data_IF_589697502493
#
_entry.id   IF_589697502493
#
_cell.length_a   1.000
_cell.length_b   1.000
_cell.length_c   1.000
_cell.angle_alpha   90.00
_cell.angle_beta   90.00
_cell.angle_gamma   90.00
#
_symmetry.space_group_name_H-M   'P 1'
#
loop_
_entity.id
_entity.type
_entity.pdbx_description
1 polymer ?
#
# COMPACT_ATOMS: atom_id res chain seq x y z
N UNK A 1 15.19 -21.04 -44.76
CA UNK A 1 15.02 -21.56 -42.94
C UNK A 1 16.22 -20.99 -42.04
N UNK A 2 15.55 -20.38 -41.16
CA UNK A 2 16.05 -19.12 -40.51
C UNK A 2 17.69 -19.38 -39.73
N UNK A 3 18.44 -19.01 -39.57
CA UNK A 3 19.75 -19.22 -38.82
C UNK A 3 19.39 -19.18 -37.82
N UNK A 4 19.92 -19.51 -36.71
CA UNK A 4 19.87 -20.30 -34.75
C UNK A 4 20.90 -19.00 -34.84
N UNK A 5 21.27 -18.10 -35.26
CA UNK A 5 21.66 -16.58 -34.86
C UNK A 5 20.63 -15.41 -35.06
N UNK A 6 19.22 -15.64 -36.15
CA UNK A 6 18.38 -14.88 -36.26
C UNK A 6 17.04 -15.19 -35.17
N UNK A 7 17.39 -16.63 -34.76
CA UNK A 7 16.31 -17.12 -33.57
C UNK A 7 16.81 -16.36 -32.51
N UNK A 8 17.96 -16.26 -32.15
CA UNK A 8 18.55 -16.12 -30.97
C UNK A 8 18.26 -14.54 -30.30
N UNK A 9 18.40 -13.73 -32.09
CA UNK A 9 18.58 -12.58 -32.01
C UNK A 9 17.05 -12.30 -31.63
N UNK A 10 16.32 -12.75 -32.07
CA UNK A 10 14.82 -11.86 -31.86
C UNK A 10 14.47 -12.69 -30.67
N UNK A 11 14.73 -13.46 -30.07
CA UNK A 11 14.73 -13.68 -28.55
C UNK A 11 14.88 -12.86 -27.99
N UNK A 12 16.44 -12.30 -27.86
CA UNK A 12 16.36 -11.28 -26.96
C UNK A 12 15.79 -10.03 -27.11
N UNK A 13 15.54 -9.87 -28.38
CA UNK A 13 14.91 -8.64 -28.77
C UNK A 13 12.92 -8.52 -28.05
N UNK A 14 12.59 -9.80 -28.35
CA UNK A 14 11.59 -10.06 -27.56
C UNK A 14 10.94 -9.66 -26.35
N UNK A 15 12.16 -10.31 -25.36
CA UNK A 15 12.72 -9.99 -24.12
C UNK A 15 12.49 -8.64 -23.80
N UNK A 16 13.99 -7.60 -24.37
CA UNK A 16 13.82 -6.86 -24.01
C UNK A 16 12.79 -5.77 -23.96
N UNK A 17 11.79 -6.12 -25.41
CA UNK A 17 9.95 -5.15 -25.33
C UNK A 17 9.31 -5.94 -24.08
N UNK A 18 9.32 -6.81 -23.80
CA UNK A 18 8.73 -6.97 -22.73
C UNK A 18 8.97 -6.60 -21.46
N UNK A 19 10.57 -6.60 -21.11
CA UNK A 19 10.79 -6.09 -19.71
C UNK A 19 10.61 -4.40 -20.07
N UNK A 20 10.49 -4.10 -21.19
CA UNK A 20 10.18 -2.20 -21.14
C UNK A 20 8.70 -2.31 -21.30
N UNK A 21 7.66 -2.87 -21.76
CA UNK A 21 6.36 -2.94 -21.66
C UNK A 21 5.94 -2.89 -20.16
N UNK A 22 6.66 -4.00 -19.65
CA UNK A 22 6.58 -4.14 -18.17
C UNK A 22 6.95 -3.03 -17.08
N UNK A 23 8.05 -2.30 -17.39
CA UNK A 23 8.58 -1.33 -16.50
C UNK A 23 8.16 -0.11 -16.81
N UNK A 24 7.26 -0.01 -18.35
CA UNK A 24 6.06 1.33 -18.47
C UNK A 24 4.95 1.19 -17.55
N UNK A 25 4.18 -0.51 -18.10
CA UNK A 25 3.55 -0.13 -17.39
C UNK A 25 3.76 -0.67 -15.25
N UNK A 26 4.42 -0.39 -14.88
CA UNK A 26 4.65 -0.10 -13.57
C UNK A 26 5.12 1.28 -13.14
N UNK A 27 5.65 2.13 -14.27
CA UNK A 27 5.59 3.24 -14.04
C UNK A 27 4.58 3.88 -12.88
N UNK A 28 4.10 3.66 -12.08
CA UNK A 28 3.25 4.22 -11.28
C UNK A 28 3.76 5.40 -10.61
N UNK A 29 3.15 6.65 -11.19
CA UNK A 29 3.12 8.16 -10.78
C UNK A 29 2.60 7.98 -9.58
N UNK A 30 3.64 7.74 -8.65
CA UNK A 30 3.29 7.70 -7.08
C UNK A 30 3.85 9.00 -6.76
N UNK A 31 2.56 9.77 -6.48
CA UNK A 31 2.73 11.49 -6.04
C UNK A 31 3.58 11.58 -5.15
N UNK A 32 4.59 12.57 -5.21
CA UNK A 32 5.63 13.03 -4.68
C UNK A 32 4.76 12.96 -2.27
N UNK A 33 5.05 12.67 -1.86
CA UNK A 33 4.81 12.33 -0.16
C UNK A 33 5.26 11.51 0.60
N UNK A 34 4.88 11.63 1.79
CA UNK A 34 4.34 10.33 2.35
C UNK A 34 3.89 9.62 2.10
N UNK A 35 3.47 8.45 2.35
CA UNK A 35 2.30 7.26 2.07
C UNK A 35 2.24 6.30 3.40
N UNK A 36 0.67 6.10 3.35
CA UNK A 36 0.30 5.58 4.62
C UNK A 36 1.19 3.99 4.88
N UNK A 37 1.60 3.43 3.42
CA UNK A 37 2.36 2.42 3.58
C UNK A 37 3.79 2.19 4.10
N UNK A 38 4.10 3.73 3.98
CA UNK A 38 5.74 3.72 4.56
C UNK A 38 5.95 3.64 6.07
N UNK A 39 4.74 4.14 6.86
CA UNK A 39 4.49 4.12 8.13
C UNK A 39 4.42 2.91 8.80
N UNK A 40 3.47 2.18 7.74
CA UNK A 40 2.90 0.76 8.55
C UNK A 40 3.88 0.32 9.26
N UNK A 41 4.89 -0.46 9.07
CA UNK A 41 6.31 -0.87 10.13
C UNK A 41 6.39 -0.76 11.19
N UNK A 42 5.99 0.56 11.61
CA UNK A 42 6.28 1.40 12.55
C UNK A 42 7.66 2.22 12.77
N UNK A 43 8.21 2.58 11.87
CA UNK A 43 9.66 3.21 11.87
C UNK A 43 9.99 4.03 11.00
N UNK A 44 9.94 5.68 11.73
CA UNK A 44 10.12 6.65 11.61
C UNK A 44 11.05 7.21 9.95
N UNK A 45 12.45 6.30 10.94
CA UNK A 45 13.67 6.67 10.10
C UNK A 45 13.09 5.92 8.98
N UNK A 46 12.77 4.72 8.48
CA UNK A 46 12.23 3.76 7.41
C UNK A 46 11.09 4.84 6.49
N UNK A 47 10.41 5.30 7.08
CA UNK A 47 9.61 6.37 5.86
C UNK A 47 10.12 7.80 5.83
N UNK A 48 11.59 8.14 6.57
CA UNK A 48 12.30 9.44 6.56
C UNK A 48 13.09 8.37 4.70
N UNK A 49 13.89 7.67 4.76
CA UNK A 49 14.64 7.17 3.68
C UNK A 49 14.09 6.76 2.66
N UNK A 50 12.31 6.48 2.84
CA UNK A 50 11.44 6.21 1.59
C UNK A 50 11.47 7.66 1.11
N UNK A 51 11.06 8.34 1.51
CA UNK A 51 10.58 9.79 1.20
C UNK A 51 11.82 10.47 0.51
N UNK A 52 12.94 10.65 1.22
CA UNK A 52 14.42 11.28 0.61
C UNK A 52 14.66 10.41 -0.53
N UNK A 53 14.80 9.60 -0.44
CA UNK A 53 14.84 8.27 -2.12
C UNK A 53 13.69 9.03 -2.71
N UNK A 54 12.31 9.23 -2.99
CA UNK A 54 11.66 9.02 -3.91
C UNK A 54 11.59 11.00 -4.20
N UNK A 55 13.00 11.66 -3.27
CA UNK A 55 12.69 13.23 -4.05
C UNK A 55 14.16 13.18 -4.79
N UNK A 56 15.14 12.30 -4.22
CA UNK A 56 16.49 12.35 -4.74
C UNK A 56 16.43 11.56 -6.04
N UNK A 57 15.97 10.42 -6.46
CA UNK A 57 15.90 9.32 -7.13
C UNK A 57 14.93 9.24 -8.10
N UNK A 58 13.42 9.66 -7.80
CA UNK A 58 12.30 9.51 -8.55
C UNK A 58 12.13 8.23 -8.61
N UNK A 59 10.77 7.95 -9.14
CA UNK A 59 10.45 6.39 -9.09
C UNK A 59 11.09 5.93 -10.05
N UNK A 60 11.58 6.28 -11.19
CA UNK A 60 11.97 6.06 -12.43
C UNK A 60 13.21 5.30 -12.32
N UNK A 61 14.04 5.17 -11.55
CA UNK A 61 14.95 4.54 -11.36
C UNK A 61 15.70 3.28 -10.63
N UNK A 62 14.59 3.10 -10.37
CA UNK A 62 14.69 2.18 -9.16
C UNK A 62 14.58 0.46 -10.37
N UNK A 63 16.01 -0.62 -9.93
CA UNK A 63 16.04 -1.64 -11.02
C UNK A 63 15.12 -2.27 -10.42
N UNK A 64 14.00 -2.42 -10.75
CA UNK A 64 13.63 -4.08 -10.17
C UNK A 64 13.95 -5.10 -10.87
N UNK A 65 14.41 -6.10 -10.49
CA UNK A 65 14.46 -7.45 -10.81
C UNK A 65 13.43 -7.80 -11.69
N UNK A 66 13.45 -8.92 -12.63
CA UNK A 66 12.24 -9.53 -13.71
C UNK A 66 11.42 -10.26 -12.94
N UNK A 67 11.81 -10.97 -11.71
CA UNK A 67 10.64 -11.73 -10.87
C UNK A 67 10.10 -10.79 -10.21
N UNK A 68 10.49 -9.38 -9.64
CA UNK A 68 9.55 -7.89 -8.85
C UNK A 68 8.36 -7.82 -9.83
N UNK A 69 9.01 -7.77 -11.15
CA UNK A 69 8.38 -6.93 -12.49
C UNK A 69 7.15 -7.78 -12.43
N UNK A 70 7.59 -9.31 -12.67
CA UNK A 70 6.26 -10.11 -12.55
C UNK A 70 5.46 -10.36 -11.78
N UNK A 71 5.87 -10.60 -9.98
CA UNK A 71 5.29 -9.90 -9.18
C UNK A 71 3.74 -8.79 -9.40
N UNK A 72 4.53 -8.01 -8.99
CA UNK A 72 4.23 -6.64 -9.34
C UNK A 72 3.30 -6.19 -10.51
N UNK A 73 2.81 -6.67 -11.89
CA UNK A 73 1.95 -6.72 -12.99
C UNK A 73 1.45 -7.77 -12.60
N UNK A 74 1.28 -8.70 -11.73
CA UNK A 74 0.11 -9.69 -11.71
C UNK A 74 -0.44 -9.20 -10.72
N UNK A 75 0.30 -8.48 -9.91
CA UNK A 75 -0.43 -7.95 -8.39
C UNK A 75 -1.77 -6.84 -9.20
N UNK A 76 -0.78 -5.75 -9.66
CA UNK A 76 -1.36 -4.96 -10.43
C UNK A 76 -2.94 -4.82 -11.47
N UNK A 77 -2.97 -5.86 -11.83
CA UNK A 77 -4.02 -6.62 -12.82
C UNK A 77 -4.90 -7.10 -12.04
N UNK A 78 -4.64 -7.47 -10.62
CA UNK A 78 -5.65 -8.01 -9.52
C UNK A 78 -6.20 -6.92 -8.61
N UNK A 79 -5.33 -6.11 -9.00
CA UNK A 79 -6.17 -5.11 -7.82
C UNK A 79 -6.66 -3.82 -8.89
N UNK A 80 -7.05 -4.39 -10.04
CA UNK A 80 -8.00 -3.63 -10.81
C UNK A 80 -9.48 -4.22 -10.56
N UNK A 81 -9.33 -5.39 -10.21
CA UNK A 81 -10.82 -6.61 -9.60
C UNK A 81 -11.83 -5.48 -8.88
N UNK A 82 -12.73 -5.12 -9.23
CA UNK A 82 -13.56 -4.00 -7.81
C UNK A 82 -14.45 -4.89 -7.28
N UNK A 83 -14.35 -4.82 -6.08
CA UNK A 83 -15.46 -4.98 -4.75
C UNK A 83 -16.04 -4.48 -3.97
N UNK A 84 -15.79 -3.81 -3.83
CA UNK A 84 -16.76 -2.27 -3.56
C UNK A 84 -17.11 -1.47 -4.52
N UNK A 85 -18.05 -0.71 -3.45
CA UNK A 85 -18.95 0.36 -4.39
C UNK A 85 -18.09 1.62 -4.67
N UNK A 86 -17.02 1.40 -3.97
CA UNK A 86 -15.71 2.83 -4.25
C UNK A 86 -14.33 1.79 -4.78
N UNK A 87 -13.60 2.23 -5.56
CA UNK A 87 -12.75 1.15 -6.09
C UNK A 87 -11.47 2.75 -5.74
N UNK A 88 -10.09 1.92 -5.44
CA UNK A 88 -8.64 3.07 -5.44
C UNK A 88 -9.13 4.27 -5.26
N UNK A 89 -9.82 4.50 -3.83
CA UNK A 89 -9.87 5.56 -3.28
C UNK A 89 -8.77 6.43 -2.71
N UNK A 90 -8.40 7.86 -3.55
CA UNK A 90 -7.45 8.37 -2.89
C UNK A 90 -7.61 9.37 -1.98
N UNK A 91 -7.23 9.05 -0.54
CA UNK A 91 -7.26 9.94 0.40
C UNK A 91 -5.84 11.11 1.10
N UNK A 92 -6.06 12.05 1.39
CA UNK A 92 -5.17 13.01 1.76
C UNK A 92 -5.45 13.76 3.46
N UNK A 93 -4.14 13.48 4.09
CA UNK A 93 -4.02 13.69 5.25
C UNK A 93 -3.12 14.40 5.99
N UNK A 94 -3.90 15.80 6.31
CA UNK A 94 -2.28 16.48 7.22
C UNK A 94 -2.27 16.22 8.76
N UNK A 95 -1.34 15.56 9.04
CA UNK A 95 -1.18 15.56 10.50
C UNK A 95 -0.24 16.51 10.85
N UNK A 96 0.05 17.70 11.62
CA UNK A 96 0.88 18.75 12.18
C UNK A 96 2.02 19.16 10.85
N UNK A 97 1.52 19.39 9.76
CA UNK A 97 1.68 19.82 8.61
C UNK A 97 2.63 18.80 7.93
N UNK A 98 2.89 17.92 8.28
CA UNK A 98 2.90 16.52 7.30
C UNK A 98 1.77 15.84 6.55
N UNK A 99 1.93 16.35 5.25
CA UNK A 99 0.63 15.57 4.02
C UNK A 99 1.22 13.77 4.15
N UNK A 100 -0.05 13.02 4.22
CA UNK A 100 -0.45 11.87 4.20
C UNK A 100 -0.88 11.33 2.94
N UNK A 101 -0.83 10.71 2.56
CA UNK A 101 -1.23 10.10 1.04
C UNK A 101 -1.62 8.55 1.34
N UNK A 102 -2.76 8.23 1.40
CA UNK A 102 -3.26 6.87 0.59
C UNK A 102 -4.07 5.98 -0.47
N UNK A 103 -4.13 5.47 -0.27
CA UNK A 103 -4.92 4.71 -1.66
C UNK A 103 -6.13 3.88 -1.23
N UNK A 104 -6.82 3.44 -1.24
CA UNK A 104 -7.38 2.39 -0.77
C UNK A 104 -7.84 1.41 -1.73
N UNK A 105 -8.02 0.28 -1.60
CA UNK A 105 -8.16 -0.49 -2.52
C UNK A 105 -9.76 -0.69 -3.25
N UNK A 106 -10.35 -0.88 -2.18
CA UNK A 106 -11.73 -1.22 -2.25
C UNK A 106 -12.47 -0.68 -0.94
N UNK A 107 -13.81 0.28 -1.16
CA UNK A 107 -14.53 0.78 -0.32
C UNK A 107 -16.06 0.01 0.30
N UNK A 108 -17.35 0.11 0.96
CA UNK A 108 -18.55 -0.52 0.99
C UNK A 108 -18.80 0.62 1.98
N UNK A 109 -19.96 1.20 1.66
CA UNK A 109 -20.69 1.76 2.90
C UNK A 109 -22.67 1.08 2.69
N UNK A 110 -22.45 0.57 3.90
CA UNK A 110 -24.23 -0.07 3.74
C UNK A 110 -24.40 0.37 5.04
N UNK A 111 -25.41 1.38 5.10
CA UNK A 111 -26.38 2.53 5.44
C UNK A 111 -24.98 3.10 6.28
N UNK A 112 -25.26 2.88 8.07
CA UNK A 112 -24.15 3.20 9.06
C UNK A 112 -22.92 2.73 9.08
N UNK A 113 -22.78 1.44 8.15
CA UNK A 113 -21.59 0.47 8.44
C UNK A 113 -20.70 0.63 7.04
N UNK A 114 -19.36 1.25 7.53
CA UNK A 114 -17.87 1.20 6.86
C UNK A 114 -16.87 0.25 6.82
N UNK A 115 -16.46 -0.43 5.44
CA UNK A 115 -15.68 -1.35 5.28
C UNK A 115 -15.07 -0.93 4.42
N UNK A 116 -13.62 -1.26 5.22
CA UNK A 116 -12.04 -0.66 4.21
C UNK A 116 -11.66 -2.12 4.16
N UNK A 117 -11.20 -2.23 2.52
CA UNK A 117 -10.75 -3.82 1.97
C UNK A 117 -9.63 -3.49 1.59
N UNK A 118 -8.52 -3.89 1.78
CA UNK A 118 -7.13 -4.04 1.39
C UNK A 118 -6.72 -5.12 0.81
N UNK A 119 -6.22 -5.49 -0.54
CA UNK A 119 -6.32 -6.99 -1.18
C UNK A 119 -4.39 -7.08 -1.35
N UNK A 120 -4.31 -8.10 -1.04
CA UNK A 120 -3.21 -8.56 -0.50
C UNK A 120 -2.64 -10.00 -1.55
N UNK A 121 -1.80 -9.75 -2.54
CA UNK A 121 -1.58 -11.53 -3.28
C UNK A 121 -0.35 -11.92 -2.56
N UNK A 122 -0.89 -13.44 -2.70
CA UNK A 122 -0.05 -14.07 -2.05
C UNK A 122 0.51 -15.91 -2.88
N UNK A 123 0.73 -16.36 -2.50
CA UNK A 123 1.32 -17.61 -2.55
C UNK A 123 1.25 -18.73 -2.00
N UNK A 124 -0.03 -19.99 -1.93
CA UNK A 124 -0.34 -20.37 -1.03
C UNK A 124 -1.61 -20.39 -0.37
N UNK A 125 -1.52 -21.03 0.78
CA UNK A 125 -2.99 -20.64 1.30
C UNK A 125 -2.98 -19.23 2.82
N UNK A 126 -4.27 -18.58 2.10
CA UNK A 126 -4.46 -17.45 2.88
C UNK A 126 -3.85 -17.86 4.61
N UNK A 127 -3.30 -16.49 5.08
CA UNK A 127 -3.58 -16.73 6.62
C UNK A 127 -4.59 -17.04 7.12
N UNK A 128 -4.62 -17.06 8.36
CA UNK A 128 -6.30 -17.04 9.37
C UNK A 128 -6.73 -15.89 9.98
N UNK A 129 -4.62 -14.89 10.24
CA UNK A 129 -5.02 -13.61 10.65
C UNK A 129 -4.28 -12.48 9.64
N UNK A 130 -4.67 -11.70 9.61
CA UNK A 130 -3.91 -10.53 9.08
C UNK A 130 -2.89 -10.34 9.50
N UNK A 131 -1.76 -9.73 8.71
CA UNK A 131 -0.34 -9.60 9.56
C UNK A 131 -0.30 -8.11 9.89
N UNK A 132 -0.19 -7.46 11.14
CA UNK A 132 0.06 -6.47 12.11
C UNK A 132 0.09 -5.21 11.23
N UNK A 133 0.93 -5.37 9.93
CA UNK A 133 1.39 -3.87 9.42
C UNK A 133 -0.05 -4.12 8.51
N UNK A 134 -0.57 -5.04 7.67
CA UNK A 134 -1.93 -4.66 7.10
C UNK A 134 -3.10 -4.54 8.04
N UNK A 135 -2.94 -5.00 8.94
CA UNK A 135 -3.94 -4.39 10.22
C UNK A 135 -3.45 -2.78 11.07
N UNK A 136 -2.60 -2.42 10.88
CA UNK A 136 -2.26 -1.15 10.79
C UNK A 136 -2.48 0.07 9.37
N UNK A 137 -2.09 -0.91 8.10
CA UNK A 137 -2.99 0.24 7.70
C UNK A 137 -3.73 0.02 7.35
N UNK A 138 -5.02 -0.74 7.09
CA UNK A 138 -6.18 -0.70 7.27
C UNK A 138 -6.97 0.57 7.96
N UNK A 139 -6.90 -0.10 9.53
CA UNK A 139 -7.08 1.01 10.08
C UNK A 139 -6.64 2.50 10.32
N UNK A 140 -5.44 2.26 9.93
CA UNK A 140 -5.25 4.17 9.36
C UNK A 140 -5.89 4.49 8.23
N UNK A 141 -6.45 4.08 7.16
CA UNK A 141 -7.50 4.36 6.20
C UNK A 141 -8.67 4.73 7.06
N UNK A 142 -9.33 3.70 8.22
CA UNK A 142 -10.31 4.24 8.77
C UNK A 142 -10.36 5.33 9.62
N UNK A 143 -9.42 5.30 10.40
CA UNK A 143 -8.52 6.62 10.82
C UNK A 143 -8.62 7.81 10.38
N UNK A 144 -8.51 8.14 9.25
CA UNK A 144 -7.94 8.93 8.50
C UNK A 144 -9.92 9.46 7.83
N UNK A 145 -10.71 8.22 7.74
CA UNK A 145 -11.77 8.76 7.01
C UNK A 145 -12.57 9.34 8.20
N UNK A 146 -12.45 8.96 9.45
CA UNK A 146 -13.19 8.94 10.57
C UNK A 146 -12.98 10.28 11.23
N UNK A 147 -11.59 10.58 11.32
CA UNK A 147 -11.02 11.85 11.60
C UNK A 147 -10.42 13.15 10.80
N UNK A 148 -11.87 12.97 9.63
CA UNK A 148 -11.58 13.73 8.41
C UNK A 148 -10.42 13.96 7.80
N UNK A 149 -10.48 13.59 6.30
CA UNK A 149 -9.17 13.85 5.27
C UNK A 149 -10.05 14.36 4.17
N UNK A 150 -9.39 14.67 3.52
CA UNK A 150 -9.72 15.04 2.04
C UNK A 150 -9.66 14.02 1.38
N UNK A 151 -10.88 13.43 0.55
CA UNK A 151 -11.12 12.50 -0.50
C UNK A 151 -10.61 13.81 -2.12
N UNK A 152 -9.52 12.57 -2.83
CA UNK A 152 -9.13 13.66 -3.95
C UNK A 152 -9.66 13.00 -4.99
N UNK A 153 -10.02 11.43 -5.43
CA UNK A 153 -10.50 10.79 -6.31
C UNK A 153 -10.56 9.31 -6.09
N UNK A 154 -11.49 8.71 -6.86
CA UNK A 154 -12.00 7.57 -6.99
C UNK A 154 -11.84 6.49 -8.51
N UNK A 155 -11.51 5.54 -8.63
CA UNK A 155 -11.01 5.00 -10.33
C UNK A 155 -12.73 4.45 -10.43
N UNK A 156 -13.24 4.22 -9.70
CA UNK A 156 -14.61 3.14 -9.83
C UNK A 156 -15.81 3.95 -8.70
N UNK A 157 -16.94 4.32 -8.66
CA UNK A 157 -17.87 5.08 -8.03
C UNK A 157 -18.38 6.86 -8.34
N UNK A 158 -18.92 7.07 -7.74
CA UNK A 158 -19.39 7.76 -7.88
C UNK A 158 -18.98 9.14 -6.08
N UNK A 159 -17.84 10.45 -6.62
CA UNK A 159 -17.16 10.46 -5.55
C UNK A 159 -17.61 11.74 -4.15
N UNK A 160 -18.61 12.76 -5.16
CA UNK A 160 -19.84 13.31 -4.44
C UNK A 160 -20.44 12.42 -3.69
N UNK A 161 -21.43 11.55 -4.34
CA UNK A 161 -21.80 10.33 -2.99
C UNK A 161 -21.01 9.73 -2.30
N UNK A 162 -19.51 9.78 -2.32
CA UNK A 162 -19.08 9.15 -1.30
C UNK A 162 -18.52 10.26 -0.33
N UNK A 163 -18.39 11.41 -0.66
CA UNK A 163 -18.43 12.55 -0.09
C UNK A 163 -19.29 12.69 0.92
N UNK A 164 -20.71 12.58 0.66
CA UNK A 164 -22.11 12.55 1.38
C UNK A 164 -21.96 11.57 2.28
N UNK A 165 -21.69 10.46 1.66
CA UNK A 165 -21.48 9.18 3.14
C UNK A 165 -20.58 9.09 3.80
N UNK A 166 -19.20 9.58 3.75
CA UNK A 166 -18.41 9.57 4.57
C UNK A 166 -18.79 11.13 5.57
N UNK A 167 -19.64 11.97 4.74
CA UNK A 167 -20.11 13.05 6.18
C UNK A 167 -21.22 12.29 7.33
N UNK A 168 -21.60 11.51 6.93
CA UNK A 168 -23.06 10.82 7.72
C UNK A 168 -21.60 10.16 9.02
N UNK A 169 -22.23 9.49 10.11
CA UNK A 169 -21.99 8.77 11.73
C UNK A 169 -21.98 7.26 11.07
N UNK A 170 -21.19 7.23 11.35
CA UNK A 170 -21.09 5.30 11.11
C UNK A 170 -20.82 4.70 12.74
N UNK A 171 -22.10 3.80 13.07
CA UNK A 171 -22.20 3.37 14.14
C UNK A 171 -21.11 1.37 14.23
N UNK A 172 -20.98 1.31 12.75
CA UNK A 172 -20.18 -0.07 12.82
C UNK A 172 -18.77 0.25 11.94
N UNK A 173 -17.82 0.13 12.04
CA UNK A 173 -15.95 0.03 11.20
C UNK A 173 -15.65 -1.42 10.90
N UNK A 174 -15.69 -1.59 10.13
CA UNK A 174 -14.90 -2.91 9.74
C UNK A 174 -13.06 -2.62 8.73
N UNK A 175 -12.22 -3.65 9.02
CA UNK A 175 -11.65 -3.81 8.38
C UNK A 175 -11.45 -5.01 8.03
N UNK A 176 -10.88 -5.28 6.70
CA UNK A 176 -10.57 -6.33 5.91
C UNK A 176 -9.63 -6.37 4.84
N UNK A 177 -8.68 -7.89 4.90
CA UNK A 177 -7.46 -7.67 3.91
C UNK A 177 -8.09 -9.08 3.16
N UNK A 178 -8.28 -9.21 2.10
CA UNK A 178 -8.51 -9.63 0.89
C UNK A 178 -7.67 -10.30 0.28
N UNK A 179 -7.08 -11.44 0.69
CA UNK A 179 -6.10 -12.16 0.24
C UNK A 179 -6.23 -13.48 -0.73
N UNK A 180 -5.41 -12.63 -2.08
CA UNK A 180 -5.72 -13.80 -3.39
C UNK A 180 -4.44 -14.98 -3.81
N UNK A 181 -4.84 -16.31 -3.63
CA UNK A 181 -4.06 -16.94 -3.96
C UNK A 181 -3.08 -16.77 -5.53
N UNK A 182 -2.32 -16.31 -6.34
CA UNK A 182 -2.04 -16.02 -7.20
C UNK A 182 -0.97 -17.40 -7.92
N UNK A 183 -0.53 -18.69 -7.06
CA UNK A 183 0.33 -19.48 -7.58
C UNK A 183 -1.04 -20.85 -8.08
N UNK A 184 -2.55 -21.01 -7.69
CA UNK A 184 -3.43 -21.50 -8.16
C UNK A 184 -3.51 -23.22 -7.65
N UNK A 185 -2.12 -23.17 -6.51
CA UNK A 185 -1.69 -24.69 -6.03
C UNK A 185 -2.69 -25.12 -4.58
N UNK A 186 -3.76 -24.11 -4.31
CA UNK A 186 -4.96 -24.17 -3.40
C UNK A 186 -6.25 -24.47 -4.09
N UNK A 187 -6.92 -25.20 -3.45
CA UNK A 187 -8.43 -25.14 -4.11
C UNK A 187 -9.42 -23.91 -3.76
N UNK A 188 -8.82 -22.86 -2.74
CA UNK A 188 -9.51 -21.80 -2.46
C UNK A 188 -8.13 -20.63 -2.88
N UNK A 189 -8.73 -19.98 -3.86
CA UNK A 189 -8.51 -18.97 -4.60
C UNK A 189 -8.27 -17.53 -3.66
N UNK A 190 -9.18 -17.38 -2.96
CA UNK A 190 -8.93 -16.04 -2.33
C UNK A 190 -9.94 -16.66 -0.75
N UNK A 191 -9.82 -15.87 -0.11
CA UNK A 191 -10.44 -15.74 1.63
C UNK A 191 -10.22 -14.34 1.92
N UNK A 192 -10.76 -13.94 3.24
CA UNK A 192 -10.97 -12.50 3.69
C UNK A 192 -10.65 -12.47 5.29
N UNK A 193 -9.80 -12.02 5.70
CA UNK A 193 -9.45 -12.05 7.17
C UNK A 193 -10.71 -10.57 7.59
N UNK A 194 -11.51 -10.16 8.03
CA UNK A 194 -12.46 -9.09 8.42
C UNK A 194 -12.16 -9.21 10.27
N UNK A 195 -12.01 -7.52 10.57
CA UNK A 195 -12.26 -7.42 11.90
C UNK A 195 -13.14 -6.21 12.40
N UNK A 196 -13.67 -5.88 13.52
CA UNK A 196 -14.20 -5.00 13.98
C UNK A 196 -13.52 -3.98 14.18
N UNK A 197 -13.37 -2.91 13.85
CA UNK A 197 -12.56 -1.32 14.44
C UNK A 197 -13.21 -0.70 15.54
N UNK A 198 -12.78 -1.12 16.71
CA UNK A 198 -13.29 -0.48 17.77
C UNK A 198 -12.86 1.55 18.49
N UNK A 199 -13.53 2.69 18.81
CA UNK A 199 -13.10 3.53 19.34
C UNK A 199 -11.60 3.27 19.92
N UNK A 200 -11.42 2.58 20.84
CA UNK A 200 -10.03 2.02 21.62
C UNK A 200 -9.04 1.72 20.89
N UNK A 201 -9.26 0.94 19.22
CA UNK A 201 -8.70 0.80 18.16
C UNK A 201 -7.86 2.19 17.43
N UNK A 202 -9.15 3.16 17.03
CA UNK A 202 -8.84 4.20 16.55
C UNK A 202 -8.18 5.16 17.50
N UNK A 203 -8.15 5.24 19.02
CA UNK A 203 -7.49 5.84 19.64
C UNK A 203 -6.16 5.18 19.55
N UNK A 204 -5.51 3.77 19.53
CA UNK A 204 -4.51 3.77 19.40
C UNK A 204 -3.87 4.12 18.09
N UNK A 205 -4.43 4.24 16.71
CA UNK A 205 -4.00 4.45 15.40
C UNK A 205 -3.46 5.95 15.20
N UNK A 206 -4.41 6.57 16.15
CA UNK A 206 -4.39 8.23 16.57
C UNK A 206 -2.72 8.70 17.07
N UNK A 207 -3.08 7.77 18.18
CA UNK A 207 -1.31 7.79 18.98
C UNK A 207 -0.46 7.02 18.27
N UNK A 208 -0.45 6.49 17.39
CA UNK A 208 0.77 5.85 16.27
C UNK A 208 0.69 7.05 15.40
N UNK A 209 -0.08 7.73 14.73
CA UNK A 209 0.36 8.22 13.63
C UNK A 209 1.13 10.18 14.46
N UNK A 210 0.12 10.23 15.60
CA UNK A 210 0.99 10.99 16.47
C UNK A 210 2.72 11.04 16.32
N UNK A 211 2.73 10.34 17.38
CA UNK A 211 4.16 9.52 17.25
C UNK A 211 4.89 9.77 16.19
N UNK A 212 4.47 8.85 14.79
CA UNK A 212 5.56 8.77 13.82
C UNK A 212 5.43 9.90 12.98
N UNK A 213 4.72 10.94 13.22
CA UNK A 213 4.99 12.03 12.00
C UNK A 213 5.63 12.93 13.30
N UNK A 214 5.42 12.86 14.42
CA UNK A 214 6.35 14.27 15.64
C UNK A 214 7.99 13.42 15.13
N UNK A 215 7.84 12.37 15.09
CA UNK A 215 9.49 11.58 15.03
C UNK A 215 10.00 12.14 13.47
N UNK A 216 9.12 11.32 12.35
CA UNK A 216 9.63 11.53 10.81
C UNK A 216 10.11 13.25 11.19
N UNK A 217 9.71 14.02 11.34
CA UNK A 217 10.31 15.51 11.31
C UNK A 217 11.39 15.92 12.16
N UNK A 218 11.73 14.68 12.37
CA UNK A 218 13.68 14.93 13.28
C UNK A 218 14.67 14.52 12.08
N UNK A 219 15.80 15.42 11.85
CA UNK A 219 16.82 15.05 11.20
C UNK A 219 18.19 14.36 11.79
N UNK A 220 18.62 13.24 11.62
CA UNK A 220 17.75 12.04 10.91
C UNK A 220 16.79 11.94 12.52
N UNK A 221 15.55 11.00 11.77
CA UNK A 221 14.88 10.62 13.11
C UNK A 221 15.09 9.29 13.95
N UNK A 222 14.84 9.02 14.58
CA UNK A 222 14.82 7.75 15.35
C UNK A 222 15.01 6.60 14.85
N UNK A 223 15.28 5.67 14.94
CA UNK A 223 15.01 4.00 14.35
C UNK A 223 14.13 3.57 15.54
N UNK A 224 13.13 2.53 14.87
CA UNK A 224 12.43 1.99 15.59
C UNK A 224 13.13 0.40 15.30
N UNK A 225 13.73 -0.21 16.10
CA UNK A 225 14.13 -1.74 16.18
C UNK A 225 13.28 -2.83 16.24
N UNK A 226 12.98 -2.99 15.20
CA UNK A 226 11.62 -4.34 15.25
C UNK A 226 12.09 -5.69 14.28
N UNK A 227 11.20 -6.47 13.66
CA UNK A 227 11.68 -7.21 13.55
C UNK A 227 11.74 -7.26 11.79
N UNK A 228 11.30 -6.21 11.31
CA UNK A 228 11.20 -5.12 10.18
C UNK A 228 12.77 -5.14 9.79
N UNK A 229 13.79 -5.13 10.82
CA UNK A 229 14.76 -4.48 10.28
C UNK A 229 15.93 -5.76 9.54
N UNK A 230 15.35 -6.63 9.90
CA UNK A 230 16.19 -8.24 8.73
C UNK A 230 15.67 -7.78 7.41
N UNK A 231 14.45 -6.99 7.14
CA UNK A 231 13.92 -6.79 5.97
C UNK A 231 13.95 -5.42 5.27
N UNK A 232 14.48 -4.45 6.22
CA UNK A 232 14.64 -3.65 5.87
C UNK A 232 15.98 -3.00 4.44
N UNK A 233 15.28 -2.47 3.21
CA UNK A 233 16.54 -2.17 2.46
C UNK A 233 17.59 -0.82 2.95
N UNK A 234 16.96 0.04 4.03
CA UNK A 234 18.04 0.40 4.77
C UNK A 234 19.15 0.62 5.77
N UNK A 235 19.07 -1.03 6.39
CA UNK A 235 19.07 -1.68 7.36
C UNK A 235 20.78 -0.64 7.51
N UNK A 236 21.71 -1.06 6.49
CA UNK A 236 23.09 -0.65 6.77
C UNK A 236 23.24 0.93 6.78
N UNK A 237 22.91 1.64 5.96
CA UNK A 237 22.77 3.20 6.07
C UNK A 237 22.10 3.44 7.31
N UNK A 238 21.25 2.62 7.95
CA UNK A 238 20.69 3.23 9.58
C UNK A 238 21.75 2.82 10.63
N UNK A 239 22.51 1.61 10.14
CA UNK A 239 23.63 1.68 11.10
C UNK A 239 24.82 2.58 11.34
N UNK A 240 25.06 3.13 10.01
CA UNK A 240 26.25 4.16 9.84
C UNK A 240 25.54 5.37 10.67
N UNK A 241 24.48 6.32 10.66
CA UNK A 241 23.77 7.10 11.36
C UNK A 241 23.90 7.10 12.87
N UNK A 242 23.99 5.41 13.14
CA UNK A 242 23.75 5.47 14.62
C UNK A 242 22.83 5.04 14.97
N UNK A 243 22.97 3.67 15.86
CA UNK A 243 21.56 3.19 16.18
C UNK A 243 21.77 2.98 17.55
#
# INVERSE_FOLDING_TARGET
>A
MMRMADLERYRAEILLRHRRSMSEYLKDGREKGHHITDFVYGCPRYAWYVYKLREEVGDEDRPLSERDMTVFTVGKKLDELVVGDWHHVKIRKSIYGVEIIGEIDDLIIDSDKLVVIDKKHLRGKPPKEAHSHYVTQVNSYIYFLIDGCTVDSVEYGDLEALREKLSGSFTKLYGAVLYIDVSLETSQVSDVVIWEVTPEVLGQIGKFWFGMVRDVKKSPPPPNISWFCNYCPFVRSCAEVGL
#
